data_IF_130219026248
#
_entry.id   IF_130219026248
#
_cell.length_a   1.000
_cell.length_b   1.000
_cell.length_c   1.000
_cell.angle_alpha   90.00
_cell.angle_beta   90.00
_cell.angle_gamma   90.00
#
_symmetry.space_group_name_H-M   'P 1'
#
loop_
_entity.id
_entity.type
_entity.pdbx_description
1 polymer ?
#
# COMPACT_ATOMS: atom_id res chain seq x y z
N UNK A 1 -14.28 -36.38 0.70
CA UNK A 1 -13.34 -36.44 -0.28
C UNK A 1 -13.67 -34.95 -0.95
N UNK A 2 -14.88 -34.73 -1.55
CA UNK A 2 -14.55 -33.42 -2.28
C UNK A 2 -14.81 -32.31 -1.58
N UNK A 3 -15.41 -32.17 -0.25
CA UNK A 3 -15.44 -31.45 0.77
C UNK A 3 -13.88 -30.91 1.47
N UNK A 4 -12.87 -31.88 0.80
CA UNK A 4 -11.55 -31.64 1.63
C UNK A 4 -10.65 -30.74 0.04
N UNK A 5 -11.23 -30.74 -0.71
CA UNK A 5 -10.52 -30.64 -2.15
C UNK A 5 -10.51 -28.87 -2.41
N UNK A 6 -12.29 -28.53 -2.27
CA UNK A 6 -12.61 -27.07 -1.93
C UNK A 6 -12.10 -26.43 -0.86
N UNK A 7 -11.01 -26.55 0.12
CA UNK A 7 -10.93 -26.10 1.34
C UNK A 7 -9.65 -24.90 1.01
N UNK A 8 -9.15 -25.17 -0.64
CA UNK A 8 -7.84 -23.97 -0.63
C UNK A 8 -7.50 -23.72 -2.26
N UNK A 9 -8.32 -24.57 -3.39
CA UNK A 9 -8.49 -24.43 -4.72
C UNK A 9 -9.39 -22.92 -5.05
N UNK A 10 -9.12 -21.84 -5.83
CA UNK A 10 -9.69 -20.90 -6.84
C UNK A 10 -10.88 -22.05 -7.11
N UNK A 11 -11.96 -21.38 -6.97
CA UNK A 11 -13.10 -21.78 -8.09
C UNK A 11 -12.47 -22.75 -9.30
N UNK A 12 -13.20 -23.56 -9.41
CA UNK A 12 -13.22 -24.94 -10.60
C UNK A 12 -12.62 -24.59 -11.49
N UNK A 13 -14.00 -23.64 -12.06
CA UNK A 13 -13.60 -23.45 -13.67
C UNK A 13 -11.71 -22.10 -13.76
N UNK A 14 -11.91 -21.48 -12.82
CA UNK A 14 -10.35 -20.61 -12.49
C UNK A 14 -8.96 -21.82 -12.81
N UNK A 15 -9.15 -22.53 -11.90
CA UNK A 15 -8.25 -23.77 -12.35
C UNK A 15 -8.25 -24.54 -13.63
N UNK A 16 -9.43 -25.06 -13.66
CA UNK A 16 -9.64 -25.37 -15.25
C UNK A 16 -9.18 -24.51 -16.42
N UNK A 17 -9.54 -23.47 -16.24
CA UNK A 17 -9.06 -22.36 -17.54
C UNK A 17 -7.79 -22.14 -17.94
N UNK A 18 -7.24 -22.12 -16.46
CA UNK A 18 -5.20 -21.69 -16.19
C UNK A 18 -4.98 -23.14 -17.24
N UNK A 19 -4.87 -23.80 -16.63
CA UNK A 19 -4.80 -25.68 -16.97
C UNK A 19 -4.65 -25.66 -18.66
N UNK A 20 -5.81 -25.38 -18.75
CA UNK A 20 -6.34 -25.65 -20.64
C UNK A 20 -5.77 -24.85 -21.21
N UNK A 21 -5.45 -22.95 -20.86
CA UNK A 21 -4.22 -21.94 -21.31
C UNK A 21 -3.12 -22.77 -20.99
N UNK A 22 -2.63 -23.23 -20.60
CA UNK A 22 -1.04 -23.29 -20.55
C UNK A 22 -0.90 -24.81 -21.64
N UNK A 23 -1.83 -25.53 -21.24
CA UNK A 23 -1.56 -26.62 -22.34
C UNK A 23 -1.64 -26.19 -23.21
N UNK A 24 -2.92 -25.67 -24.18
CA UNK A 24 -2.99 -24.98 -25.51
C UNK A 24 -2.08 -23.89 -26.19
N UNK A 25 -1.48 -22.93 -24.85
CA UNK A 25 0.23 -22.59 -25.42
C UNK A 25 1.26 -23.22 -25.57
N UNK A 26 1.03 -24.41 -24.83
CA UNK A 26 2.21 -25.28 -24.83
C UNK A 26 2.21 -26.23 -26.30
N UNK A 27 1.14 -26.63 -26.89
CA UNK A 27 0.66 -27.68 -27.90
C UNK A 27 0.99 -26.81 -29.10
N UNK A 28 0.81 -25.45 -29.17
CA UNK A 28 0.90 -24.43 -30.24
C UNK A 28 2.05 -24.79 -30.56
N UNK A 29 3.42 -23.95 -28.97
CA UNK A 29 4.48 -23.77 -29.05
C UNK A 29 5.47 -24.99 -29.74
N UNK A 30 4.96 -26.14 -29.66
CA UNK A 30 5.36 -27.73 -29.81
C UNK A 30 5.41 -27.10 -31.36
N UNK A 31 4.36 -27.06 -31.58
CA UNK A 31 3.67 -27.17 -32.81
C UNK A 31 4.13 -26.48 -33.75
N UNK A 32 5.07 -24.94 -33.70
CA UNK A 32 5.40 -23.80 -34.29
C UNK A 32 6.99 -23.79 -34.56
N UNK A 33 7.48 -24.73 -33.07
CA UNK A 33 8.96 -23.98 -33.04
C UNK A 33 9.54 -25.51 -33.03
N UNK A 34 8.91 -26.64 -32.68
CA UNK A 34 9.19 -27.77 -32.36
C UNK A 34 9.51 -27.91 -30.89
N UNK A 35 10.23 -29.79 -30.81
CA UNK A 35 10.38 -29.82 -29.34
C UNK A 35 11.71 -29.10 -28.93
N UNK A 36 11.81 -28.76 -27.63
CA UNK A 36 13.39 -28.18 -26.85
C UNK A 36 13.32 -26.91 -27.26
N UNK A 37 13.06 -25.96 -27.80
CA UNK A 37 12.90 -24.46 -28.10
C UNK A 37 12.18 -24.33 -26.64
N UNK A 38 12.60 -23.01 -26.49
CA UNK A 38 12.20 -22.67 -24.29
C UNK A 38 11.28 -22.01 -25.04
N UNK A 39 9.96 -21.85 -24.30
CA UNK A 39 8.70 -20.82 -24.98
C UNK A 39 8.68 -19.81 -23.43
N UNK A 40 9.10 -18.68 -23.92
CA UNK A 40 8.77 -17.76 -22.83
C UNK A 40 7.39 -17.13 -22.38
N UNK A 41 6.60 -17.70 -23.03
CA UNK A 41 5.27 -17.48 -23.07
C UNK A 41 4.82 -18.42 -21.99
N UNK A 42 5.07 -19.81 -21.65
CA UNK A 42 4.66 -20.53 -20.88
C UNK A 42 5.64 -20.60 -19.79
N UNK A 43 6.88 -20.34 -19.51
CA UNK A 43 7.52 -19.57 -18.48
C UNK A 43 7.05 -18.97 -17.64
N UNK A 44 6.37 -17.77 -18.19
CA UNK A 44 5.57 -16.76 -17.81
C UNK A 44 5.06 -17.32 -17.17
N UNK A 45 3.93 -17.82 -17.90
CA UNK A 45 2.76 -18.47 -17.28
C UNK A 45 2.86 -19.20 -15.76
N UNK A 46 3.85 -20.02 -15.90
CA UNK A 46 3.98 -20.71 -14.86
C UNK A 46 4.52 -19.76 -13.41
N UNK A 47 5.22 -18.96 -14.07
CA UNK A 47 5.34 -17.97 -13.04
C UNK A 47 4.43 -16.75 -12.28
N UNK A 48 3.65 -16.89 -13.03
CA UNK A 48 2.79 -15.44 -12.78
C UNK A 48 1.43 -16.28 -12.16
N UNK A 49 1.52 -17.82 -12.27
CA UNK A 49 0.22 -18.63 -11.80
C UNK A 49 0.97 -19.49 -10.59
N UNK A 50 1.71 -18.95 -10.16
CA UNK A 50 2.47 -18.72 -8.91
C UNK A 50 2.25 -17.83 -8.03
N UNK A 51 2.35 -16.65 -8.19
CA UNK A 51 2.23 -15.00 -8.13
C UNK A 51 0.28 -15.28 -8.01
N UNK A 52 -0.51 -15.19 -9.20
CA UNK A 52 -1.80 -15.18 -9.10
C UNK A 52 -2.44 -16.32 -8.07
N UNK A 53 -1.72 -17.60 -8.02
CA UNK A 53 -2.39 -18.12 -6.77
C UNK A 53 -1.86 -17.92 -5.08
N UNK A 54 -0.77 -17.21 -4.84
CA UNK A 54 -0.65 -16.57 -3.96
C UNK A 54 -1.88 -15.62 -3.28
N UNK A 55 -1.55 -14.68 -4.51
CA UNK A 55 -2.97 -13.84 -4.39
C UNK A 55 -4.30 -13.84 -3.67
N UNK A 56 -4.89 -14.75 -4.77
CA UNK A 56 -5.79 -15.86 -4.80
C UNK A 56 -6.51 -16.26 -3.35
N UNK A 57 -5.10 -16.91 -2.94
CA UNK A 57 -4.98 -17.93 -2.08
C UNK A 57 -5.38 -17.46 -0.58
N UNK A 58 -5.06 -15.67 -0.41
CA UNK A 58 -5.02 -14.89 0.58
C UNK A 58 -6.30 -13.99 0.66
N UNK A 59 -7.16 -13.23 -0.70
CA UNK A 59 -8.26 -12.70 -0.93
C UNK A 59 -9.44 -13.89 -0.63
N UNK A 60 -9.67 -14.98 -1.24
CA UNK A 60 -10.46 -15.68 -1.23
C UNK A 60 -11.54 -16.21 -0.12
N UNK A 61 -9.91 -16.81 0.91
CA UNK A 61 -10.27 -17.13 2.29
C UNK A 61 -9.89 -16.12 3.36
N UNK A 62 -9.57 -14.71 3.01
CA UNK A 62 -10.04 -13.68 4.17
C UNK A 62 -11.17 -12.84 4.45
N UNK A 63 -11.58 -12.98 5.68
CA UNK A 63 -12.79 -12.37 5.19
C UNK A 63 -13.01 -10.45 5.42
N UNK A 64 -11.78 -10.12 5.03
CA UNK A 64 -11.52 -9.04 5.11
C UNK A 64 -12.29 -8.41 3.44
N UNK A 65 -11.53 -9.92 2.50
CA UNK A 65 -11.62 -9.49 1.26
C UNK A 65 -12.96 -9.87 0.67
N UNK A 66 -14.32 -10.98 1.59
CA UNK A 66 -15.28 -11.35 1.14
C UNK A 66 -16.42 -10.70 1.91
N UNK A 67 -16.85 -9.33 1.98
CA UNK A 67 -17.85 -9.13 2.69
C UNK A 67 -19.46 -10.04 3.04
N UNK A 68 -19.29 -10.89 2.49
CA UNK A 68 -20.97 -11.71 2.91
C UNK A 68 -19.89 -12.96 3.46
N UNK A 69 -18.94 -13.50 3.15
CA UNK A 69 -18.18 -14.66 4.29
C UNK A 69 -18.08 -13.77 6.23
N UNK A 70 -17.46 -12.46 6.06
CA UNK A 70 -17.34 -11.53 7.31
C UNK A 70 -18.57 -11.21 7.41
N UNK A 71 -20.08 -11.00 6.87
CA UNK A 71 -21.37 -10.52 7.20
C UNK A 71 -21.84 -12.19 8.20
N UNK A 72 -21.29 -13.53 7.70
CA UNK A 72 -22.03 -14.12 7.71
C UNK A 72 -21.07 -14.81 9.28
N UNK A 73 -20.05 -14.63 8.87
CA UNK A 73 -19.43 -14.96 10.63
C UNK A 73 -19.41 -13.87 11.49
N UNK A 74 -19.68 -12.84 11.26
CA UNK A 74 -20.49 -12.00 12.30
C UNK A 74 -21.34 -11.87 12.95
N UNK A 75 -22.45 -12.56 12.09
CA UNK A 75 -23.93 -12.63 12.20
C UNK A 75 -23.69 -14.89 13.20
N UNK A 76 -22.92 -15.24 13.52
CA UNK A 76 -22.71 -16.45 13.67
C UNK A 76 -22.25 -15.98 15.46
N UNK A 77 -22.08 -17.32 16.19
CA UNK A 77 -21.32 -17.28 17.63
C UNK A 77 -19.90 -17.86 17.03
N UNK A 78 -19.14 -17.20 16.18
CA UNK A 78 -17.90 -17.83 15.47
C UNK A 78 -16.87 -17.48 16.54
N UNK A 79 -16.12 -17.74 17.38
CA UNK A 79 -14.64 -17.76 17.41
C UNK A 79 -13.43 -18.45 17.27
N UNK A 80 -12.03 -17.57 17.26
CA UNK A 80 -11.03 -17.85 16.90
C UNK A 80 -10.54 -19.54 17.56
N UNK A 81 -11.42 -20.08 18.20
CA UNK A 81 -11.27 -21.54 18.67
C UNK A 81 -11.75 -22.73 17.67
N UNK A 82 -12.82 -22.52 16.81
CA UNK A 82 -13.28 -23.02 15.60
C UNK A 82 -12.97 -22.46 14.37
N UNK A 83 -12.36 -23.80 13.51
CA UNK A 83 -11.86 -23.51 12.34
C UNK A 83 -13.07 -22.44 11.71
N UNK A 84 -12.36 -22.08 10.96
CA UNK A 84 -13.20 -20.95 9.58
C UNK A 84 -13.84 -22.06 8.59
N UNK A 85 -14.80 -21.91 8.76
CA UNK A 85 -15.83 -22.33 7.43
C UNK A 85 -15.57 -22.39 6.50
N UNK A 86 -14.67 -21.40 5.69
CA UNK A 86 -14.66 -21.30 4.40
C UNK A 86 -13.30 -21.85 4.02
N UNK A 87 -12.72 -22.35 5.13
CA UNK A 87 -11.11 -23.01 4.98
C UNK A 87 -9.86 -22.20 5.90
N UNK A 88 -8.66 -22.54 6.24
CA UNK A 88 -8.24 -21.72 7.12
C UNK A 88 -7.54 -20.56 6.44
N UNK A 89 -7.40 -19.62 6.76
CA UNK A 89 -6.37 -18.34 6.23
C UNK A 89 -5.15 -18.70 5.76
N UNK A 90 -4.16 -19.42 7.04
CA UNK A 90 -3.24 -20.06 6.89
C UNK A 90 -2.99 -20.97 5.58
N UNK A 91 -1.71 -21.08 5.65
CA UNK A 91 -1.25 -22.26 3.86
C UNK A 91 -1.24 -23.50 4.81
N UNK A 92 -1.54 -23.98 4.20
CA UNK A 92 -1.77 -25.84 3.87
C UNK A 92 -0.94 -26.91 3.28
N UNK A 93 -0.92 -27.93 3.56
CA UNK A 93 0.21 -28.75 2.66
C UNK A 93 -0.48 -28.76 1.03
N UNK A 94 -1.85 -28.21 0.66
CA UNK A 94 -2.28 -28.33 -0.53
C UNK A 94 -1.86 -27.10 -1.01
N UNK A 95 -1.82 -26.05 -0.23
CA UNK A 95 -0.46 -25.15 -1.33
C UNK A 95 0.96 -25.67 -1.42
N UNK A 96 1.42 -26.46 -0.52
CA UNK A 96 2.97 -27.11 -1.04
C UNK A 96 2.87 -28.07 -2.06
N UNK A 97 1.64 -28.90 -2.27
CA UNK A 97 1.37 -29.48 -3.51
C UNK A 97 1.56 -28.78 -4.90
N UNK A 98 0.81 -27.56 -4.78
CA UNK A 98 0.10 -26.84 -5.80
C UNK A 98 1.56 -26.59 -6.44
N UNK A 99 2.45 -25.91 -5.57
CA UNK A 99 3.45 -25.23 -5.55
C UNK A 99 4.65 -25.73 -6.34
N UNK A 100 4.80 -27.15 -5.21
CA UNK A 100 5.88 -28.41 -5.60
C UNK A 100 5.13 -29.14 -7.22
N UNK A 101 3.97 -29.32 -7.44
CA UNK A 101 3.55 -28.96 -8.92
C UNK A 101 3.91 -28.09 -9.85
N UNK A 102 3.76 -27.14 -10.02
CA UNK A 102 4.41 -25.65 -10.83
C UNK A 102 5.86 -25.85 -10.63
N UNK A 103 6.87 -26.27 -9.40
CA UNK A 103 7.90 -26.76 -9.42
C UNK A 103 8.47 -27.65 -10.25
N UNK A 104 8.05 -28.80 -10.24
CA UNK A 104 7.93 -30.38 -11.08
C UNK A 104 8.13 -29.65 -12.64
N UNK A 105 6.42 -28.79 -12.65
CA UNK A 105 6.72 -28.73 -14.12
C UNK A 105 7.54 -27.66 -14.60
N UNK A 106 7.78 -26.90 -14.05
CA UNK A 106 9.11 -25.98 -14.37
C UNK A 106 10.20 -26.74 -14.62
N UNK A 107 11.13 -27.10 -13.57
CA UNK A 107 12.19 -28.27 -13.48
C UNK A 107 11.95 -28.95 -14.50
N UNK A 108 11.18 -29.73 -15.29
CA UNK A 108 11.01 -31.06 -16.44
C UNK A 108 10.80 -30.18 -18.19
N UNK A 109 10.52 -29.19 -17.92
CA UNK A 109 10.07 -28.37 -19.50
C UNK A 109 10.51 -27.11 -19.32
N UNK A 110 10.75 -26.36 -18.53
CA UNK A 110 11.39 -24.61 -18.28
C UNK A 110 12.42 -24.71 -17.96
N UNK A 111 13.63 -25.08 -18.58
CA UNK A 111 15.03 -24.94 -17.85
C UNK A 111 15.41 -22.97 -17.42
N UNK A 112 14.93 -22.33 -18.01
CA UNK A 112 14.94 -20.90 -17.86
C UNK A 112 14.33 -20.72 -16.29
N UNK A 113 13.25 -21.03 -15.90
CA UNK A 113 12.76 -20.84 -14.51
C UNK A 113 13.51 -21.66 -13.38
N UNK A 114 14.02 -20.83 -13.25
CA UNK A 114 14.28 -21.50 -11.33
C UNK A 114 13.07 -21.62 -10.28
N UNK A 115 13.51 -23.34 -10.03
CA UNK A 115 12.04 -23.98 -9.44
C UNK A 115 11.89 -23.07 -8.08
N UNK A 116 12.69 -22.76 -7.42
CA UNK A 116 13.32 -21.93 -6.15
C UNK A 116 12.39 -20.97 -6.24
N UNK A 117 12.47 -20.00 -6.90
CA UNK A 117 11.89 -19.02 -7.23
C UNK A 117 9.80 -19.01 -7.19
N UNK A 118 9.76 -19.78 -7.55
CA UNK A 118 8.02 -20.18 -7.49
C UNK A 118 7.36 -20.22 -6.12
N UNK A 119 8.02 -20.97 -5.13
CA UNK A 119 7.50 -20.88 -3.74
C UNK A 119 7.71 -19.05 -3.56
N UNK A 120 8.65 -18.31 -3.13
CA UNK A 120 9.12 -17.25 -3.08
C UNK A 120 8.55 -16.14 -3.83
N UNK A 121 7.80 -16.37 -4.89
CA UNK A 121 6.65 -15.59 -5.97
C UNK A 121 5.45 -15.75 -4.86
N UNK A 122 5.24 -17.17 -4.85
CA UNK A 122 3.77 -16.99 -4.33
C UNK A 122 3.55 -16.74 -2.65
N UNK A 123 4.87 -16.74 -2.22
CA UNK A 123 4.65 -16.08 -0.69
C UNK A 123 5.02 -14.76 -0.76
N UNK A 124 5.27 -13.87 -1.51
CA UNK A 124 5.16 -12.47 -2.33
C UNK A 124 3.98 -12.33 -2.40
N UNK A 125 3.38 -12.58 -2.90
CA UNK A 125 1.87 -12.63 -3.55
C UNK A 125 0.59 -12.59 -2.51
N UNK A 126 1.13 -13.58 -1.60
CA UNK A 126 0.73 -14.22 -0.18
C UNK A 126 0.44 -12.95 0.44
N UNK A 127 1.61 -12.62 0.79
CA UNK A 127 2.42 -11.76 1.74
C UNK A 127 2.07 -10.39 1.64
N UNK A 128 1.87 -10.12 0.24
CA UNK A 128 1.24 -8.28 0.09
C UNK A 128 -0.35 -8.28 0.13
N UNK A 129 -0.72 -9.42 -0.12
CA UNK A 129 -2.43 -9.16 0.04
C UNK A 129 -2.79 -9.22 1.78
N UNK A 130 -1.72 -9.84 2.49
CA UNK A 130 -2.08 -10.30 4.05
C UNK A 130 -1.45 -8.55 4.38
N UNK A 131 -0.43 -7.99 3.57
CA UNK A 131 -0.60 -6.08 4.34
C UNK A 131 -1.11 -5.80 4.01
N UNK A 132 -1.82 -5.99 2.86
CA UNK A 132 -3.23 -4.70 2.51
C UNK A 132 -4.29 -5.24 3.36
N UNK A 133 -4.63 -6.43 4.44
CA UNK A 133 -4.99 -6.91 4.79
C UNK A 133 -5.15 -6.22 6.47
N UNK A 134 -3.87 -6.38 6.78
CA UNK A 134 -3.57 -5.62 8.30
C UNK A 134 -3.71 -3.87 8.22
N UNK A 135 -3.03 -3.60 7.24
CA UNK A 135 -3.67 -2.44 6.66
C UNK A 135 -5.14 -1.59 6.90
N UNK A 136 -6.34 -2.64 6.30
CA UNK A 136 -7.61 -2.14 6.42
C UNK A 136 -8.44 -2.79 7.98
N UNK A 137 -7.08 -3.63 8.78
CA UNK A 137 -7.81 -3.60 9.94
C UNK A 137 -6.97 -2.98 11.31
N UNK A 138 -6.36 -2.11 10.76
CA UNK A 138 -5.69 -0.71 11.26
C UNK A 138 -4.54 -1.77 12.21
N UNK A 139 -4.21 -3.03 11.67
CA UNK A 139 -3.03 -3.60 12.40
C UNK A 139 -1.60 -3.13 11.52
N UNK A 140 -1.01 -1.88 11.46
CA UNK A 140 -0.44 -0.73 10.68
C UNK A 140 1.19 -1.74 11.02
N UNK A 141 1.50 -2.07 11.88
CA UNK A 141 2.97 -2.51 12.72
C UNK A 141 3.55 -4.21 11.76
N UNK A 142 2.66 -4.99 11.61
CA UNK A 142 2.56 -5.91 10.97
C UNK A 142 2.73 -5.97 9.02
N UNK A 143 2.32 -5.00 8.90
CA UNK A 143 2.11 -3.93 7.41
C UNK A 143 3.69 -3.51 6.96
N UNK A 144 4.21 -2.64 7.78
CA UNK A 144 5.53 -2.49 8.18
C UNK A 144 6.22 -3.48 8.40
N UNK A 145 6.44 -4.17 9.22
CA UNK A 145 7.06 -5.41 8.66
C UNK A 145 7.46 -6.30 7.98
N UNK A 146 6.15 -6.21 7.28
CA UNK A 146 6.34 -6.67 5.64
C UNK A 146 7.06 -5.97 4.54
N UNK A 147 6.62 -4.70 4.47
CA UNK A 147 7.21 -3.45 3.65
C UNK A 147 8.75 -3.63 3.82
N UNK A 148 9.31 -3.75 5.54
CA UNK A 148 10.54 -3.95 5.68
C UNK A 148 11.76 -5.66 4.45
N UNK A 149 10.98 -6.09 5.32
CA UNK A 149 10.95 -7.92 4.51
C UNK A 149 10.98 -7.43 3.31
N UNK A 150 9.96 -7.09 2.95
CA UNK A 150 9.93 -7.21 1.04
C UNK A 150 11.44 -6.35 0.57
N UNK A 151 11.97 -5.41 1.40
CA UNK A 151 13.13 -4.96 0.32
C UNK A 151 14.03 -5.93 1.23
N UNK A 152 14.24 -6.77 1.83
CA UNK A 152 15.11 -7.79 2.04
C UNK A 152 15.24 -8.51 1.12
N UNK A 153 14.06 -9.39 0.66
CA UNK A 153 13.72 -10.02 -0.52
C UNK A 153 14.02 -9.78 -1.70
N UNK A 154 13.52 -8.16 -1.92
CA UNK A 154 14.50 -7.17 -2.88
C UNK A 154 15.64 -7.71 -3.26
N UNK A 155 16.21 -7.35 -1.80
CA UNK A 155 18.11 -7.45 -2.65
C UNK A 155 18.33 -9.03 -2.71
N UNK A 156 17.47 -9.71 -1.98
CA UNK A 156 18.76 -11.23 -2.01
C UNK A 156 17.84 -11.86 -3.32
N UNK A 157 16.72 -11.48 -3.91
CA UNK A 157 16.51 -12.25 -5.50
C UNK A 157 16.91 -12.59 -6.05
N UNK A 158 18.43 -12.15 -5.84
CA UNK A 158 19.01 -13.40 -6.96
C UNK A 158 19.39 -14.77 -6.66
N UNK A 159 19.15 -14.88 -5.15
CA UNK A 159 19.98 -16.02 -4.09
C UNK A 159 18.54 -16.78 -3.67
N UNK A 160 18.15 -17.67 -4.28
CA UNK A 160 17.04 -18.75 -3.54
C UNK A 160 17.19 -19.31 -2.74
N UNK A 161 18.32 -19.39 -2.27
CA UNK A 161 18.78 -20.06 -1.13
C UNK A 161 18.66 -19.08 -0.06
N UNK A 162 19.18 -17.88 0.09
CA UNK A 162 19.20 -16.80 0.92
C UNK A 162 17.69 -16.59 1.21
N UNK A 163 17.24 -16.10 0.00
CA UNK A 163 15.65 -16.23 -0.25
C UNK A 163 14.31 -16.50 0.66
N UNK A 164 14.58 -17.85 0.08
CA UNK A 164 13.36 -18.62 0.91
C UNK A 164 13.54 -18.68 2.43
N UNK A 165 14.18 -18.40 3.25
CA UNK A 165 14.07 -18.93 4.68
C UNK A 165 13.98 -17.34 4.89
N UNK A 166 14.24 -16.45 4.22
CA UNK A 166 13.63 -14.74 4.94
C UNK A 166 12.16 -14.73 4.46
N UNK A 167 11.79 -15.36 3.45
CA UNK A 167 10.26 -15.41 3.15
C UNK A 167 9.07 -16.17 3.97
N UNK A 168 10.17 -17.16 4.65
CA UNK A 168 9.32 -18.54 5.25
C UNK A 168 9.09 -17.49 6.78
N UNK A 169 10.65 -17.00 7.19
CA UNK A 169 10.20 -16.18 8.53
C UNK A 169 9.33 -15.06 8.31
N UNK A 170 9.54 -14.49 7.01
CA UNK A 170 8.20 -13.30 7.16
C UNK A 170 6.78 -13.82 7.40
N UNK A 171 6.55 -14.95 6.38
CA UNK A 171 5.57 -15.94 6.65
C UNK A 171 5.26 -16.26 8.23
N UNK A 172 6.33 -16.49 8.85
CA UNK A 172 5.74 -16.73 10.29
C UNK A 172 4.82 -15.63 11.16
N UNK A 173 6.37 -13.84 10.77
CA UNK A 173 5.15 -13.14 11.70
C UNK A 173 3.89 -12.86 11.25
N UNK A 174 3.54 -12.77 10.05
CA UNK A 174 2.20 -12.46 9.32
C UNK A 174 1.16 -13.82 10.20
N UNK A 175 1.44 -14.94 10.27
CA UNK A 175 1.13 -15.37 10.67
C UNK A 175 0.78 -15.34 12.57
N UNK A 176 1.36 -15.21 13.07
CA UNK A 176 1.10 -14.35 14.46
C UNK A 176 0.40 -13.07 14.03
N UNK A 177 0.24 -12.41 13.17
CA UNK A 177 -0.37 -11.02 12.84
C UNK A 177 -1.84 -11.66 12.56
N UNK A 178 -1.91 -12.66 11.56
CA UNK A 178 -3.16 -13.61 11.76
C UNK A 178 -4.25 -14.18 12.80
N UNK A 179 -3.30 -14.58 13.11
CA UNK A 179 -3.75 -14.89 14.65
C UNK A 179 -4.22 -14.07 16.05
N UNK A 180 -3.57 -13.00 15.84
CA UNK A 180 -3.98 -11.76 16.49
C UNK A 180 -5.24 -11.29 15.82
N UNK A 181 -5.31 -10.77 14.43
CA UNK A 181 -6.28 -10.63 14.24
C UNK A 181 -7.46 -11.11 13.96
N UNK A 182 -7.60 -12.44 13.99
CA UNK A 182 -8.80 -13.50 13.80
C UNK A 182 -9.21 -13.26 15.67
N UNK A 183 -8.28 -13.64 16.46
CA UNK A 183 -8.80 -13.35 18.00
C UNK A 183 -9.68 -12.14 18.14
N UNK A 184 -9.16 -11.01 17.71
CA UNK A 184 -9.75 -10.15 17.70
C UNK A 184 -10.68 -9.33 16.72
N UNK A 185 -11.70 -10.18 16.23
CA UNK A 185 -12.70 -10.73 15.62
C UNK A 185 -13.84 -9.66 15.60
N UNK A 186 -13.96 -9.73 16.79
CA UNK A 186 -15.26 -9.15 17.31
C UNK A 186 -15.39 -7.59 17.58
N UNK A 187 -14.25 -7.07 17.73
CA UNK A 187 -13.36 -5.69 17.56
C UNK A 187 -13.41 -5.12 16.12
N UNK A 188 -13.41 -5.78 15.08
CA UNK A 188 -12.93 -5.34 13.72
C UNK A 188 -14.42 -4.26 12.84
N UNK A 189 -13.80 -2.98 13.39
CA UNK A 189 -14.72 -1.99 12.79
C UNK A 189 -14.69 -2.04 11.22
N UNK A 190 -15.61 -2.82 10.40
CA UNK A 190 -15.74 -2.38 9.20
C UNK A 190 -16.64 -1.89 8.84
N UNK A 191 -16.93 -0.97 9.65
CA UNK A 191 -18.23 0.11 8.86
C UNK A 191 -18.04 0.45 7.41
N UNK A 192 -17.02 0.66 6.76
CA UNK A 192 -16.80 0.99 5.41
C UNK A 192 -17.06 -0.34 4.68
N UNK A 193 -17.24 -1.53 4.85
CA UNK A 193 -17.71 -2.73 4.33
C UNK A 193 -19.43 -2.81 3.90
N UNK A 194 -19.62 -2.37 4.98
CA UNK A 194 -21.38 -2.17 5.38
C UNK A 194 -21.68 -1.27 4.44
N UNK A 195 -20.62 -0.24 4.07
CA UNK A 195 -21.44 0.74 3.18
C UNK A 195 -21.17 0.46 1.18
N UNK A 196 -20.72 -0.39 0.83
CA UNK A 196 -20.75 -1.44 -0.07
C UNK A 196 -21.52 -2.08 -0.55
N UNK A 197 -22.91 -1.98 0.07
CA UNK A 197 -23.98 -2.50 -1.15
C UNK A 197 -24.09 -2.03 -1.96
N UNK A 198 -24.34 -2.83 -3.39
CA UNK A 198 -23.90 -2.72 -4.97
C UNK A 198 -24.95 -1.30 -4.80
N UNK A 199 -23.87 -0.49 -5.77
CA UNK A 199 -24.13 0.76 -6.36
C UNK A 199 -25.49 0.54 -6.72
N UNK A 200 -26.05 -0.45 -7.58
CA UNK A 200 -27.34 -0.26 -8.16
C UNK A 200 -28.44 -0.05 -7.62
N UNK A 201 -28.67 -0.30 -6.38
CA UNK A 201 -29.84 0.04 -5.43
C UNK A 201 -30.30 1.06 -4.65
N UNK A 202 -29.31 1.88 -4.90
CA UNK A 202 -29.70 3.22 -3.72
C UNK A 202 -28.86 4.42 -3.34
N UNK A 203 -29.11 4.73 -5.26
CA UNK A 203 -28.94 6.32 -5.20
C UNK A 203 -29.37 7.10 -4.27
N UNK A 204 -30.22 6.99 -4.02
CA UNK A 204 -30.90 7.78 -2.53
C UNK A 204 -30.37 7.92 -1.48
N UNK A 205 -30.14 6.40 -1.22
CA UNK A 205 -29.31 6.21 0.51
C UNK A 205 -28.43 7.10 -0.24
N UNK A 206 -27.66 7.18 -1.26
CA UNK A 206 -26.29 8.04 -1.08
C UNK A 206 -26.55 9.78 -1.49
N UNK A 207 -27.72 9.76 -1.64
CA UNK A 207 -27.97 11.63 -1.82
C UNK A 207 -28.65 11.46 -0.48
N UNK A 208 -29.49 10.94 0.16
CA UNK A 208 -29.80 11.18 1.53
C UNK A 208 -28.49 11.48 2.41
N UNK A 209 -27.49 10.28 2.58
CA UNK A 209 -26.49 10.73 2.92
C UNK A 209 -25.53 11.72 2.90
N UNK A 210 -25.19 11.88 1.76
CA UNK A 210 -24.87 13.11 1.33
C UNK A 210 -25.50 14.47 1.74
N UNK A 211 -26.82 14.53 1.78
CA UNK A 211 -28.05 15.77 2.55
C UNK A 211 -27.60 15.42 3.88
N UNK A 212 -27.63 14.62 4.34
CA UNK A 212 -27.16 14.36 5.93
C UNK A 212 -25.80 14.80 6.63
N UNK A 213 -25.02 14.86 5.07
CA UNK A 213 -23.84 14.97 5.42
C UNK A 213 -23.45 16.02 5.28
N UNK A 214 -24.41 17.48 5.02
CA UNK A 214 -24.50 18.92 4.45
C UNK A 214 -25.15 19.54 5.66
N UNK A 215 -24.45 20.14 6.71
CA UNK A 215 -25.20 21.10 7.50
C UNK A 215 -25.77 22.54 7.18
N UNK A 216 -25.24 22.77 5.73
CA UNK A 216 -25.04 24.13 5.09
C UNK A 216 -23.88 24.85 5.50
N UNK A 217 -24.04 25.62 4.31
CA UNK A 217 -23.11 27.13 4.59
C UNK A 217 -23.46 27.81 5.71
N UNK A 218 -22.54 28.32 6.36
CA UNK A 218 -20.89 28.40 6.36
C UNK A 218 -20.62 26.94 7.23
N UNK A 219 -21.26 26.09 7.71
CA UNK A 219 -20.82 25.76 9.17
C UNK A 219 -20.58 24.17 8.16
N UNK A 220 -20.91 23.19 7.30
CA UNK A 220 -19.75 22.60 6.25
C UNK A 220 -18.28 22.32 6.85
N UNK A 221 -18.13 23.77 6.90
CA UNK A 221 -16.51 23.95 6.90
C UNK A 221 -16.05 23.77 8.56
N UNK A 222 -16.81 23.91 9.31
CA UNK A 222 -16.73 23.58 10.49
C UNK A 222 -16.74 22.34 11.18
N UNK A 223 -17.31 21.68 9.98
CA UNK A 223 -18.24 20.29 11.05
C UNK A 223 -16.68 19.51 11.07
N UNK A 224 -16.84 19.08 12.49
CA UNK A 224 -15.82 17.76 12.44
C UNK A 224 -15.94 16.82 11.72
N UNK A 225 -14.98 16.92 10.33
CA UNK A 225 -14.86 15.60 9.75
C UNK A 225 -14.27 14.68 10.67
N UNK A 226 -15.28 13.43 10.82
CA UNK A 226 -15.03 11.99 11.45
C UNK A 226 -13.17 11.87 11.21
N UNK A 227 -12.36 12.21 11.96
CA UNK A 227 -11.30 12.41 12.91
C UNK A 227 -10.77 11.56 11.46
N UNK A 228 -10.07 11.63 10.46
CA UNK A 228 -9.29 11.40 9.06
C UNK A 228 -7.96 10.85 10.31
N UNK A 229 -7.81 9.67 10.41
CA UNK A 229 -6.64 9.05 11.22
C UNK A 229 -5.73 9.77 11.07
N UNK A 230 -5.25 10.50 11.81
CA UNK A 230 -3.73 11.41 11.91
C UNK A 230 -3.01 10.76 11.63
N UNK A 231 -1.85 10.33 10.93
CA UNK A 231 -0.67 9.67 10.95
C UNK A 231 0.02 9.92 12.28
N UNK A 232 -0.25 9.30 13.26
CA UNK A 232 0.69 9.42 14.28
C UNK A 232 2.19 9.27 14.64
N UNK A 233 2.81 9.97 15.22
CA UNK A 233 4.24 10.48 15.64
C UNK A 233 5.16 9.42 15.02
N UNK A 234 4.73 8.08 15.83
CA UNK A 234 5.52 6.77 15.84
C UNK A 234 5.42 5.88 14.42
N UNK A 235 4.05 6.00 13.58
CA UNK A 235 3.94 5.58 12.18
C UNK A 235 4.20 6.63 11.26
N UNK A 236 4.39 7.86 11.38
CA UNK A 236 5.13 8.61 10.59
C UNK A 236 6.88 8.51 10.97
N UNK A 237 7.22 8.39 11.81
CA UNK A 237 8.89 8.10 12.06
C UNK A 237 9.29 6.50 11.10
N UNK A 238 8.47 5.51 11.20
CA UNK A 238 8.37 3.93 10.68
C UNK A 238 8.50 4.57 9.06
N UNK A 239 6.80 4.90 8.95
CA UNK A 239 6.89 5.43 7.40
C UNK A 239 8.15 5.57 6.45
N UNK A 240 9.00 6.84 7.17
CA UNK A 240 9.77 7.31 6.70
C UNK A 240 10.69 6.21 6.76
N UNK A 241 11.30 5.80 7.58
CA UNK A 241 12.41 4.87 7.79
C UNK A 241 12.33 3.51 6.59
N UNK A 242 10.87 3.46 6.18
CA UNK A 242 10.69 2.28 5.46
C UNK A 242 10.51 3.32 3.80
N UNK A 243 10.34 4.29 3.65
CA UNK A 243 10.86 5.25 2.61
C UNK A 243 12.31 4.88 2.38
N UNK A 244 12.74 5.49 3.44
CA UNK A 244 14.54 5.29 2.94
C UNK A 244 14.96 3.95 2.97
N UNK A 245 14.23 3.16 3.50
CA UNK A 245 14.98 1.74 2.84
C UNK A 245 14.50 0.97 1.26
N UNK A 246 13.56 1.69 0.99
CA UNK A 246 12.68 1.44 -0.48
C UNK A 246 14.17 1.89 -1.09
N UNK A 247 14.14 3.37 -1.13
CA UNK A 247 15.73 4.27 -1.64
C UNK A 247 16.75 3.25 -1.69
N UNK A 248 17.21 2.50 -0.34
CA UNK A 248 18.41 2.33 -0.34
C UNK A 248 18.53 0.96 -1.10
N UNK A 249 17.16 0.12 -1.19
CA UNK A 249 17.21 -1.14 -2.26
C UNK A 249 17.24 -0.86 -3.64
N UNK A 250 16.36 0.37 -4.04
CA UNK A 250 16.44 0.41 -5.61
C UNK A 250 17.95 0.50 -5.89
N UNK A 251 18.88 1.73 -5.19
CA UNK A 251 20.39 1.98 -5.32
C UNK A 251 20.77 1.21 -5.50
N UNK A 252 21.08 0.25 -4.29
CA UNK A 252 21.54 -0.90 -4.79
C UNK A 252 21.61 -1.87 -5.71
N UNK A 253 20.59 -2.18 -6.29
CA UNK A 253 19.67 -2.55 -7.29
C UNK A 253 20.45 -1.99 -8.66
N UNK A 254 20.97 -0.58 -8.98
CA UNK A 254 21.29 0.41 -9.44
C UNK A 254 23.10 -0.20 -9.85
N UNK A 255 23.57 0.10 -11.37
CA UNK A 255 24.75 -0.01 -11.50
C UNK A 255 25.79 1.49 -10.56
N UNK A 256 27.07 0.86 -10.10
CA UNK A 256 27.68 1.51 -9.29
C UNK A 256 27.60 2.78 -10.12
N UNK A 257 27.61 2.97 -11.40
CA UNK A 257 28.09 4.22 -12.14
C UNK A 257 26.78 4.95 -12.54
N UNK A 258 25.80 4.40 -12.16
CA UNK A 258 24.31 5.32 -12.94
C UNK A 258 23.87 5.62 -11.53
N UNK A 259 24.24 5.05 -9.92
CA UNK A 259 23.75 5.65 -8.96
C UNK A 259 23.35 7.11 -8.93
N UNK A 260 24.42 7.89 -8.64
CA UNK A 260 24.02 9.20 -8.95
C UNK A 260 23.28 10.32 -9.20
N UNK A 261 23.36 9.71 -10.68
CA UNK A 261 22.09 9.73 -11.83
C UNK A 261 20.60 9.84 -11.59
N UNK A 262 20.60 8.72 -11.48
CA UNK A 262 19.40 8.02 -11.02
C UNK A 262 18.76 8.39 -9.59
N UNK A 263 19.86 8.70 -8.88
CA UNK A 263 19.66 9.42 -7.37
C UNK A 263 18.91 11.01 -7.95
N UNK A 264 19.67 11.61 -8.74
CA UNK A 264 19.26 12.82 -8.48
C UNK A 264 17.54 12.87 -9.22
N UNK A 265 17.46 11.93 -10.42
CA UNK A 265 15.99 11.56 -10.62
C UNK A 265 15.21 11.37 -10.08
N UNK A 266 15.06 10.21 -8.95
CA UNK A 266 14.48 9.71 -7.67
C UNK A 266 14.47 10.93 -6.70
N UNK A 267 15.32 11.27 -6.29
CA UNK A 267 15.39 12.57 -5.41
C UNK A 267 14.27 13.60 -5.70
N UNK A 268 14.11 14.40 -7.12
CA UNK A 268 13.40 15.17 -7.45
C UNK A 268 11.36 14.70 -7.56
N UNK A 269 11.53 13.36 -8.42
CA UNK A 269 11.07 12.79 -8.17
C UNK A 269 10.03 12.52 -6.76
N UNK A 270 10.31 11.61 -5.42
CA UNK A 270 9.52 11.47 -4.43
C UNK A 270 9.80 13.13 -3.49
N UNK A 271 10.63 13.80 -3.93
CA UNK A 271 10.85 14.91 -2.39
C UNK A 271 9.62 15.94 -3.32
N UNK A 272 9.55 16.85 -4.32
CA UNK A 272 8.85 17.44 -5.05
C UNK A 272 7.14 17.31 -4.61
N UNK A 273 6.69 16.42 -4.76
CA UNK A 273 5.69 15.56 -4.83
C UNK A 273 4.98 15.71 -3.03
N UNK A 274 6.32 15.31 -2.49
CA UNK A 274 5.57 15.10 -0.57
C UNK A 274 5.68 16.63 -0.34
N UNK A 275 6.68 17.28 -1.02
CA UNK A 275 6.51 18.83 -0.78
C UNK A 275 5.10 19.94 -0.90
N UNK A 276 4.99 19.45 -2.24
CA UNK A 276 3.62 20.01 -3.06
C UNK A 276 2.22 19.80 -2.64
N UNK A 277 2.38 18.07 -1.84
CA UNK A 277 1.07 17.65 -1.49
C UNK A 277 1.11 17.91 -0.34
N UNK A 278 2.22 17.95 0.76
CA UNK A 278 1.50 18.53 2.29
C UNK A 278 1.43 19.74 1.96
N UNK A 279 1.58 20.76 1.17
CA UNK A 279 1.40 22.26 0.94
C UNK A 279 -0.48 22.19 0.71
N UNK A 280 -0.31 21.54 -0.52
CA UNK A 280 -1.71 21.46 -0.71
C UNK A 280 -2.29 20.87 0.26
N UNK A 281 -2.82 19.81 0.77
CA UNK A 281 -3.63 19.65 2.02
C UNK A 281 -3.83 20.34 3.30
N UNK A 282 -2.53 21.72 3.27
CA UNK A 282 -2.92 22.96 4.37
C UNK A 282 -3.58 24.06 4.01
N UNK A 283 -3.09 24.03 2.26
CA UNK A 283 -3.73 25.02 2.11
C UNK A 283 -4.95 25.06 1.23
N UNK A 284 -5.20 24.29 0.83
CA UNK A 284 -6.57 23.57 -0.78
C UNK A 284 -7.49 24.26 0.59
N UNK A 285 -8.27 25.41 0.19
CA UNK A 285 -9.67 25.78 0.58
C UNK A 285 -9.40 27.09 1.43
N UNK A 286 -7.98 27.23 1.81
CA UNK A 286 -7.49 28.41 2.77
C UNK A 286 -6.72 29.12 2.11
N UNK A 287 -6.61 30.63 2.33
CA UNK A 287 -6.02 31.94 2.52
C UNK A 287 -5.17 32.95 3.06
N UNK A 288 -4.31 33.16 3.32
CA UNK A 288 -3.66 33.94 4.54
C UNK A 288 -3.97 35.24 4.36
N UNK A 289 -4.64 35.31 6.18
CA UNK A 289 -5.20 36.68 6.22
C UNK A 289 -4.51 38.27 5.43
N UNK A 290 -3.25 37.61 5.55
CA UNK A 290 -2.47 39.05 4.87
C UNK A 290 -2.06 38.75 3.39
N UNK A 291 -2.17 39.42 2.56
CA UNK A 291 -1.94 39.40 1.34
C UNK A 291 0.19 39.60 1.87
N UNK A 292 0.59 39.00 0.42
CA UNK A 292 2.42 38.78 0.30
C UNK A 292 2.53 40.35 0.75
N UNK A 293 1.90 41.00 -0.20
CA UNK A 293 2.30 42.40 -0.30
C UNK A 293 2.24 43.78 1.04
N UNK A 294 1.18 42.86 1.81
CA UNK A 294 0.55 43.59 3.23
C UNK A 294 1.35 43.39 4.24
N UNK A 295 2.13 41.95 4.08
CA UNK A 295 3.05 41.20 5.06
C UNK A 295 4.14 41.84 4.77
N UNK A 296 4.89 42.10 3.79
CA UNK A 296 6.29 43.18 3.46
C UNK A 296 5.53 45.06 4.12
N UNK A 297 4.67 45.40 3.54
CA UNK A 297 4.80 46.61 4.03
C UNK A 297 3.69 47.10 6.03
N UNK A 298 3.62 45.66 6.33
CA UNK A 298 3.52 46.05 7.95
C UNK A 298 4.62 45.53 8.58
N UNK A 299 5.48 45.17 8.07
CA UNK A 299 6.49 44.32 8.14
C UNK A 299 6.32 43.10 9.62
N UNK A 300 5.54 42.22 8.58
CA UNK A 300 4.55 41.00 9.71
C UNK A 300 4.92 39.87 8.36
N UNK A 301 6.13 39.52 8.44
CA UNK A 301 7.03 38.89 7.23
C UNK A 301 6.02 37.00 7.90
N UNK A 302 6.53 37.37 9.27
CA UNK A 302 5.70 35.60 9.64
C UNK A 302 4.33 36.28 10.26
N UNK A 303 2.83 35.37 9.68
CA UNK A 303 1.72 35.52 10.53
C UNK A 303 1.86 33.70 11.40
N UNK A 304 2.24 34.03 13.12
CA UNK A 304 2.15 33.01 13.96
C UNK A 304 0.72 32.37 13.62
N UNK A 305 0.85 30.83 13.53
CA UNK A 305 -0.37 29.61 13.06
C UNK A 305 -0.61 29.28 11.98
N UNK A 306 -0.48 30.67 10.99
CA UNK A 306 -0.77 30.56 9.65
C UNK A 306 0.51 29.54 9.13
N UNK A 307 1.77 30.27 8.77
CA UNK A 307 3.10 30.25 8.29
C UNK A 307 3.17 28.80 9.07
N UNK A 308 3.24 28.49 10.07
CA UNK A 308 3.50 27.09 10.89
C UNK A 308 3.40 25.61 9.77
N UNK A 309 1.94 25.77 8.78
CA UNK A 309 2.12 24.87 8.12
C UNK A 309 3.18 25.00 7.37
N UNK A 310 3.91 25.69 6.47
CA UNK A 310 5.17 26.07 5.77
C UNK A 310 6.33 25.63 6.56
N UNK A 311 6.47 25.25 7.56
CA UNK A 311 7.71 25.37 8.76
C UNK A 311 8.17 23.28 8.16
N UNK A 312 6.89 22.57 7.87
CA UNK A 312 7.50 21.30 6.99
C UNK A 312 8.28 21.29 6.21
N UNK A 313 7.30 21.80 5.05
CA UNK A 313 8.01 22.20 3.39
C UNK A 313 9.53 22.70 3.17
N UNK A 314 9.59 23.83 4.51
CA UNK A 314 10.73 24.65 3.94
C UNK A 314 11.53 23.78 4.48
N UNK A 315 11.63 22.86 5.90
CA UNK A 315 12.47 22.06 6.66
C UNK A 315 13.15 21.05 5.40
N UNK A 316 12.45 20.52 4.81
CA UNK A 316 12.49 19.52 3.89
C UNK A 316 13.28 20.11 2.42
N UNK A 317 13.07 21.07 1.87
CA UNK A 317 13.32 21.60 0.93
C UNK A 317 15.12 22.16 1.64
N UNK A 318 15.39 22.51 2.80
CA UNK A 318 16.74 22.40 3.36
C UNK A 318 17.51 21.17 3.15
N UNK A 319 16.67 20.24 3.98
CA UNK A 319 17.32 18.95 3.90
C UNK A 319 17.55 18.45 2.58
N UNK A 320 16.77 18.61 1.70
CA UNK A 320 16.90 18.10 0.28
C UNK A 320 17.98 18.61 -0.70
N UNK A 321 18.24 20.10 -0.28
CA UNK A 321 19.43 20.60 -1.04
C UNK A 321 21.01 20.65 -0.43
N UNK A 322 20.89 20.22 1.07
CA UNK A 322 21.80 19.93 1.85
C UNK A 322 22.35 18.38 1.33
N UNK A 323 21.26 17.28 1.35
CA UNK A 323 21.63 15.92 0.97
C UNK A 323 22.16 15.76 -0.88
N UNK A 324 21.71 16.80 -1.49
CA UNK A 324 21.48 17.18 -3.07
C UNK A 324 23.73 17.40 -2.91
N UNK A 325 23.75 18.58 -2.22
CA UNK A 325 25.02 19.20 -2.06
C UNK A 325 25.70 17.65 -1.91
N UNK A 326 25.67 17.08 -0.45
CA UNK A 326 26.72 15.93 0.03
C UNK A 326 26.61 14.72 -1.24
N UNK A 327 26.05 14.59 -1.30
CA UNK A 327 25.72 13.60 -2.62
C UNK A 327 26.88 14.09 -3.91
N UNK A 328 26.86 14.86 -4.13
CA UNK A 328 27.49 15.87 -5.70
C UNK A 328 29.08 15.55 -4.87
N UNK A 329 29.16 16.23 -3.68
CA UNK A 329 30.53 15.92 -3.09
C UNK A 329 31.26 14.57 -3.04
N UNK A 330 30.55 13.43 -2.55
CA UNK A 330 30.70 12.48 -2.40
C UNK A 330 29.99 11.29 -3.00
N UNK A 331 29.89 11.08 -4.44
CA UNK A 331 29.30 10.18 -5.45
C UNK A 331 29.34 8.75 -5.00
N UNK A 332 30.40 8.34 -4.04
CA UNK A 332 30.72 7.04 -4.13
C UNK A 332 29.80 6.71 -2.56
N UNK A 333 29.39 7.22 -1.72
CA UNK A 333 28.44 7.18 -0.78
C UNK A 333 26.71 7.27 -0.71
N UNK A 334 26.98 7.50 -1.76
CA UNK A 334 25.69 7.49 -2.52
C UNK A 334 24.61 6.72 -1.63
N UNK A 335 24.89 5.53 -1.57
CA UNK A 335 23.97 4.31 -0.80
C UNK A 335 23.73 4.93 0.47
N UNK A 336 24.21 5.73 0.97
CA UNK A 336 23.94 5.86 1.90
C UNK A 336 23.19 7.03 2.43
N UNK A 337 24.15 8.00 1.75
CA UNK A 337 23.30 9.47 2.10
C UNK A 337 21.68 9.41 1.09
N UNK A 338 21.63 9.02 0.03
CA UNK A 338 20.12 8.93 -0.52
C UNK A 338 19.58 8.74 0.49
N UNK A 339 18.98 6.84 0.88
CA UNK A 339 18.17 6.78 1.98
C UNK A 339 18.05 7.37 3.71
N UNK A 340 19.24 8.06 3.71
CA UNK A 340 18.59 9.11 4.94
C UNK A 340 18.91 10.05 4.86
N UNK A 341 18.70 10.66 3.56
CA UNK A 341 18.09 12.00 2.41
C UNK A 341 16.54 12.06 3.11
N UNK A 342 16.19 10.64 2.29
CA UNK A 342 14.68 11.12 2.18
C UNK A 342 13.69 10.41 2.85
N UNK A 343 14.43 9.52 4.52
CA UNK A 343 14.01 9.09 5.50
C UNK A 343 14.03 10.87 6.36
N UNK A 344 15.43 11.46 5.88
CA UNK A 344 14.96 12.91 7.07
C UNK A 344 14.20 13.71 6.28
N UNK A 345 13.74 13.99 4.80
CA UNK A 345 12.31 14.41 4.29
C UNK A 345 11.05 13.99 4.92
N UNK A 346 11.10 12.74 4.40
CA UNK A 346 9.85 12.16 4.90
C UNK A 346 9.46 12.37 6.37
N UNK A 347 10.36 12.31 7.47
CA UNK A 347 10.43 12.40 8.47
C UNK A 347 9.39 13.73 9.38
N UNK A 348 10.46 14.63 8.55
CA UNK A 348 9.70 16.02 8.42
C UNK A 348 8.87 16.29 7.92
N UNK A 349 8.14 15.46 6.95
CA UNK A 349 7.01 16.05 6.17
C UNK A 349 6.02 15.25 6.78
N UNK A 350 6.06 14.44 7.56
CA UNK A 350 5.44 13.92 8.21
C UNK A 350 5.35 14.46 9.80
N UNK A 351 5.72 14.30 10.13
CA UNK A 351 6.47 14.88 11.58
C UNK A 351 6.40 15.85 12.64
N UNK A 352 6.69 16.96 11.18
CA UNK A 352 6.94 18.14 11.79
C UNK A 352 5.56 19.23 11.62
N UNK A 353 5.32 20.27 12.10
CA UNK A 353 4.58 21.04 11.71
C UNK A 353 2.73 21.03 12.90
N UNK A 354 2.30 21.54 12.33
CA UNK A 354 0.72 21.03 13.13
C UNK A 354 0.22 19.96 12.45
N UNK A 355 -0.72 19.38 13.92
CA UNK A 355 -1.65 18.72 12.73
C UNK A 355 -2.64 19.21 11.87
N UNK A 356 -3.27 18.28 10.76
CA UNK A 356 -4.14 18.98 9.71
C UNK A 356 -5.26 19.74 10.98
N UNK A 357 -5.50 18.93 11.94
CA UNK A 357 -7.26 19.39 12.63
C UNK A 357 -6.87 20.68 13.65
N UNK A 358 -5.25 20.37 14.01
CA UNK A 358 -5.36 21.46 14.78
C UNK A 358 -5.06 23.21 14.28
N UNK A 359 -4.72 22.80 12.94
CA UNK A 359 -4.02 23.59 11.83
C UNK A 359 -5.13 24.38 11.74
N UNK A 360 -6.37 23.29 11.30
CA UNK A 360 -7.43 24.22 10.67
C UNK A 360 -8.62 24.64 11.53
N UNK A 361 -8.48 24.24 12.91
CA UNK A 361 -9.23 24.56 13.98
C UNK A 361 -8.52 26.01 14.82
N UNK A 362 -7.42 26.25 15.25
CA UNK A 362 -7.00 27.20 15.53
C UNK A 362 -5.80 28.11 14.93
N UNK A 363 -5.98 27.54 13.17
CA UNK A 363 -4.64 28.57 12.32
C UNK A 363 -5.48 29.70 11.96
N UNK A 364 -4.76 30.96 12.27
CA UNK A 364 -4.73 32.54 11.76
C UNK A 364 -4.87 32.42 10.46
N UNK A 365 -5.84 31.33 9.62
CA UNK A 365 -6.20 31.92 8.26
C UNK A 365 -7.82 32.08 7.94
N UNK A 366 -8.40 32.77 6.31
CA UNK A 366 -9.46 32.49 6.28
C UNK A 366 -9.50 31.72 5.13
N UNK A 367 -10.89 31.52 4.87
CA UNK A 367 -11.21 30.70 3.90
C UNK A 367 -11.26 31.27 2.39
N UNK A 368 -10.86 30.27 1.58
CA UNK A 368 -10.29 30.83 0.16
C UNK A 368 -11.70 31.58 -0.43
N UNK A 369 -11.36 32.70 -1.26
CA UNK A 369 -13.26 32.86 -2.21
C UNK A 369 -13.39 31.93 -3.35
N UNK A 370 -12.50 31.15 -4.20
CA UNK A 370 -12.77 29.84 -4.68
C UNK A 370 -13.89 28.91 -4.23
N UNK A 371 -13.53 28.77 -2.57
CA UNK A 371 -14.13 27.56 -2.08
C UNK A 371 -15.52 28.05 -1.27
N UNK A 372 -16.29 29.82 -1.25
CA UNK A 372 -16.85 30.48 -1.18
C UNK A 372 -18.03 30.33 -2.16
N UNK A 373 -17.70 30.52 -3.41
CA UNK A 373 -17.70 29.99 -4.34
C UNK A 373 -18.91 28.89 -5.12
N UNK A 374 -17.16 27.72 -4.78
CA UNK A 374 -18.01 26.43 -5.15
C UNK A 374 -19.17 26.33 -4.35
N UNK A 375 -19.46 26.54 -3.09
CA UNK A 375 -20.25 26.17 -2.38
C UNK A 375 -21.63 26.80 -2.57
N UNK A 376 -21.35 28.24 -3.09
CA UNK A 376 -22.80 28.95 -3.48
C UNK A 376 -23.31 28.41 -4.88
N UNK A 377 -22.58 27.99 -5.61
CA UNK A 377 -22.70 27.07 -6.73
C UNK A 377 -23.66 25.89 -6.58
N UNK A 378 -22.80 24.78 -5.29
CA UNK A 378 -23.67 23.73 -5.24
C UNK A 378 -25.31 24.03 -4.42
N UNK A 379 -25.46 25.40 -3.67
CA UNK A 379 -26.47 25.72 -3.14
C UNK A 379 -28.04 26.17 -4.07
N UNK A 380 -27.57 26.80 -5.58
CA UNK A 380 -28.01 26.97 -6.59
C UNK A 380 -28.71 25.64 -7.30
N UNK A 381 -27.48 24.60 -7.25
CA UNK A 381 -27.70 23.48 -8.05
C UNK A 381 -28.79 22.67 -6.91
N UNK A 382 -29.03 22.65 -5.98
CA UNK A 382 -29.93 22.04 -4.50
C UNK A 382 -31.59 22.61 -4.16
N UNK A 383 -31.45 23.85 -4.95
CA UNK A 383 -32.90 24.57 -5.44
C UNK A 383 -33.18 24.70 -6.48
#
# INVERSE_FOLDING_TARGET
MRRWLRVTLPTDWAVSGYIMLYVVLEVIHWRLMGPGIENSTTSFLIEAGAFVYGALRMLGFHPVFNPEYFKWLSATPWTDRYPLPAGPVRLVLQDVLVVGFLMLVAWLHHPSVRPLLLPIKFLLAYEMALAISFIMLRMVWFSYAIGFAFGLIALTWNDAAVTLPIAAVLYGVSLIGINIALRDFAKWDLAWMEDQQPLALNQQRFVERMRSKVLGWPFDCLRPKEDSESVTYREGVVLSLLFGWWVLVAILRIDPLRRADVWRVLFVLVSMPGVMARLAIYYWGYASPLSFWARVFRLRWIIPGYDYAALAPLSAIVIASLGGVVVATYPDHVPAIAPATITLIAATLFNLGPSVKRWRLTGNHRLSPAMLMANKQSELQQI
#
